data_IF_208397118912
#
_entry.id   IF_208397118912
#
_cell.length_a   1.000
_cell.length_b   1.000
_cell.length_c   1.000
_cell.angle_alpha   90.00
_cell.angle_beta   90.00
_cell.angle_gamma   90.00
#
_symmetry.space_group_name_H-M   'P 1'
#
loop_
_entity.id
_entity.type
_entity.pdbx_description
1 polymer ?
#
# COMPACT_ATOMS: atom_id res chain seq x y z
N UNK A 1 -57.55 -44.77 -41.24
CA UNK A 1 -57.39 -43.05 -41.67
C UNK A 1 -57.57 -42.44 -40.15
N UNK A 2 -56.31 -41.87 -39.59
CA UNK A 2 -55.81 -41.12 -38.75
C UNK A 2 -55.10 -42.35 -38.12
N UNK A 3 -53.74 -41.79 -38.44
CA UNK A 3 -52.67 -40.69 -37.76
C UNK A 3 -53.42 -39.61 -36.38
N UNK A 4 -52.11 -39.36 -35.98
CA UNK A 4 -52.05 -38.52 -34.60
C UNK A 4 -51.20 -39.39 -33.56
N UNK A 5 -50.73 -39.24 -33.00
CA UNK A 5 -49.66 -38.28 -32.08
C UNK A 5 -48.17 -38.88 -32.01
N UNK A 6 -46.88 -38.44 -32.42
CA UNK A 6 -45.44 -38.28 -32.43
C UNK A 6 -45.18 -37.77 -31.63
N UNK A 7 -44.95 -37.65 -29.95
CA UNK A 7 -44.89 -36.63 -28.80
C UNK A 7 -43.35 -36.29 -28.84
N UNK A 8 -43.09 -35.62 -29.61
CA UNK A 8 -41.73 -34.94 -30.19
C UNK A 8 -41.53 -33.86 -28.62
N UNK A 9 -40.65 -35.10 -28.23
CA UNK A 9 -39.59 -34.83 -26.81
C UNK A 9 -39.02 -33.10 -26.94
N UNK A 10 -39.41 -32.33 -26.77
CA UNK A 10 -39.12 -30.96 -27.06
C UNK A 10 -37.95 -30.93 -25.75
N UNK A 11 -36.83 -30.85 -26.27
CA UNK A 11 -35.05 -30.35 -25.94
C UNK A 11 -35.40 -29.11 -25.53
N UNK A 12 -35.18 -28.56 -24.38
CA UNK A 12 -35.38 -27.10 -23.28
C UNK A 12 -34.13 -26.78 -24.75
N UNK A 13 -34.34 -25.28 -24.97
CA UNK A 13 -33.35 -24.64 -26.04
C UNK A 13 -32.15 -24.29 -25.38
N UNK A 14 -30.89 -25.55 -26.12
CA UNK A 14 -29.57 -25.18 -25.65
C UNK A 14 -29.41 -23.75 -25.67
N UNK A 15 -29.11 -23.37 -24.19
CA UNK A 15 -29.13 -22.01 -24.06
C UNK A 15 -27.49 -22.16 -24.18
N UNK A 16 -26.96 -20.94 -25.48
CA UNK A 16 -26.14 -20.98 -26.07
C UNK A 16 -25.47 -19.72 -24.97
N UNK A 17 -24.72 -19.95 -23.94
CA UNK A 17 -24.13 -19.55 -22.89
C UNK A 17 -22.89 -18.80 -23.94
N UNK A 18 -22.67 -17.39 -23.97
CA UNK A 18 -22.24 -16.58 -24.18
C UNK A 18 -21.04 -16.35 -23.15
N UNK A 19 -19.91 -16.62 -23.39
CA UNK A 19 -18.75 -16.67 -22.35
C UNK A 19 -19.08 -14.99 -21.79
N UNK A 20 -18.85 -14.47 -20.54
CA UNK A 20 -19.16 -13.35 -19.96
C UNK A 20 -18.30 -12.90 -20.23
N UNK A 21 -17.92 -11.39 -20.60
CA UNK A 21 -17.06 -10.63 -21.61
C UNK A 21 -16.18 -10.52 -20.32
N UNK A 22 -15.16 -10.59 -21.04
CA UNK A 22 -13.53 -11.03 -19.99
C UNK A 22 -13.49 -9.44 -19.19
N UNK A 23 -13.59 -9.04 -18.03
CA UNK A 23 -13.63 -7.98 -17.56
C UNK A 23 -11.91 -7.43 -17.52
N UNK A 24 -11.76 -6.29 -17.96
CA UNK A 24 -10.44 -5.99 -17.83
C UNK A 24 -9.80 -5.54 -16.22
N UNK A 25 -8.66 -6.05 -15.56
CA UNK A 25 -8.15 -5.91 -14.47
C UNK A 25 -8.36 -4.64 -13.88
N UNK A 26 -8.09 -3.29 -14.51
CA UNK A 26 -8.47 -2.33 -14.50
C UNK A 26 -9.77 -1.92 -13.87
N UNK A 27 -10.93 -2.85 -14.61
CA UNK A 27 -12.40 -2.49 -14.20
C UNK A 27 -12.97 -3.34 -12.87
N UNK A 28 -11.57 -4.39 -12.43
CA UNK A 28 -12.11 -5.11 -11.34
C UNK A 28 -11.32 -4.64 -10.23
N UNK A 29 -10.24 -3.64 -10.07
CA UNK A 29 -9.60 -2.82 -8.86
C UNK A 29 -9.72 -1.25 -9.06
N UNK A 30 -10.57 -0.92 -10.08
CA UNK A 30 -11.56 0.28 -10.13
C UNK A 30 -13.07 -0.04 -8.81
N UNK A 31 -13.66 -0.91 -9.02
CA UNK A 31 -14.92 -1.28 -8.42
C UNK A 31 -13.94 -1.83 -7.06
N UNK A 32 -12.79 -2.19 -6.96
CA UNK A 32 -12.83 -2.64 -5.39
C UNK A 32 -12.42 -1.18 -4.98
N UNK A 33 -11.57 -0.59 -5.73
CA UNK A 33 -11.19 1.24 -5.35
C UNK A 33 -12.20 2.05 -4.68
N UNK A 34 -13.98 1.66 -5.62
CA UNK A 34 -14.85 2.47 -5.43
C UNK A 34 -15.73 1.95 -3.86
N UNK A 35 -15.80 0.20 -4.13
CA UNK A 35 -16.07 -0.57 -2.91
C UNK A 35 -15.39 0.09 -1.61
N UNK A 36 -14.29 0.29 -1.55
CA UNK A 36 -13.60 0.82 -0.60
C UNK A 36 -13.72 1.90 0.07
N UNK A 37 -13.79 2.93 -1.29
CA UNK A 37 -14.48 4.18 -0.75
C UNK A 37 -15.50 4.78 -0.45
N UNK A 38 -16.53 3.81 -0.68
CA UNK A 38 -18.23 3.60 -0.30
C UNK A 38 -18.13 2.78 1.29
N UNK A 39 -17.14 1.93 1.38
CA UNK A 39 -17.28 1.66 3.15
C UNK A 39 -16.44 2.61 4.06
N UNK A 40 -15.55 3.50 3.54
CA UNK A 40 -15.09 4.10 4.45
C UNK A 40 -15.82 5.62 4.36
N UNK A 41 -16.52 5.99 3.52
CA UNK A 41 -17.55 6.71 3.94
C UNK A 41 -18.87 6.86 4.13
N UNK A 42 -19.35 5.39 4.42
CA UNK A 42 -20.55 4.71 5.54
C UNK A 42 -19.80 4.49 6.75
N UNK A 43 -20.86 3.88 7.24
CA UNK A 43 -20.86 2.90 8.61
C UNK A 43 -20.25 4.08 10.12
N UNK A 44 -19.25 3.69 10.80
CA UNK A 44 -19.45 4.23 12.32
C UNK A 44 -17.57 5.46 11.91
N UNK A 45 -18.06 5.71 11.55
CA UNK A 45 -16.92 7.10 11.11
C UNK A 45 -15.68 6.94 11.97
N UNK A 46 -16.26 7.41 13.07
CA UNK A 46 -15.11 7.20 14.54
C UNK A 46 -14.55 5.87 14.54
N UNK A 47 -14.55 4.96 13.95
CA UNK A 47 -13.93 3.54 14.00
C UNK A 47 -12.58 3.87 12.74
N UNK A 48 -13.40 4.16 12.09
CA UNK A 48 -12.32 4.54 10.79
C UNK A 48 -11.30 5.50 11.41
N UNK A 49 -11.53 6.78 11.77
CA UNK A 49 -10.91 8.01 12.18
C UNK A 49 -9.70 6.59 13.46
N UNK A 50 -10.11 6.17 14.56
CA UNK A 50 -9.56 5.74 15.50
C UNK A 50 -8.53 4.46 14.90
N UNK A 51 -8.77 4.13 13.70
CA UNK A 51 -8.43 2.65 13.34
C UNK A 51 -7.07 3.53 12.46
N UNK A 52 -7.13 4.69 11.70
CA UNK A 52 -6.49 5.36 11.32
C UNK A 52 -5.23 5.87 12.11
N UNK A 53 -5.68 6.36 12.88
CA UNK A 53 -5.34 6.87 13.99
C UNK A 53 -3.71 5.92 14.82
N UNK A 54 -4.47 4.73 14.83
CA UNK A 54 -3.72 3.68 15.49
C UNK A 54 -2.88 3.58 14.51
N UNK A 55 -3.20 2.72 13.61
CA UNK A 55 -2.00 2.53 12.30
C UNK A 55 -1.20 4.06 11.65
N UNK A 56 -1.67 5.02 11.96
CA UNK A 56 -0.61 6.50 11.78
C UNK A 56 0.17 6.37 12.29
N UNK A 57 -0.19 6.37 13.74
CA UNK A 57 0.69 6.11 15.00
C UNK A 57 1.66 5.07 14.70
N UNK A 58 1.61 4.09 14.93
CA UNK A 58 2.48 2.78 14.43
C UNK A 58 3.32 3.15 13.28
N UNK A 59 2.73 3.19 11.76
CA UNK A 59 3.33 3.93 10.88
C UNK A 59 4.36 4.86 10.73
N UNK A 60 4.16 6.15 12.40
CA UNK A 60 5.15 7.14 12.17
C UNK A 60 6.28 6.32 13.40
N UNK A 61 6.68 5.70 13.64
CA UNK A 61 7.69 4.45 14.55
C UNK A 61 7.86 3.43 14.06
N UNK A 62 7.59 2.55 13.17
CA UNK A 62 8.06 1.72 12.41
C UNK A 62 6.94 1.33 11.28
N UNK A 63 7.49 2.21 9.99
CA UNK A 63 7.07 2.05 9.09
C UNK A 63 7.38 0.58 8.23
N UNK A 64 8.64 -0.04 8.63
CA UNK A 64 8.76 -1.50 7.93
C UNK A 64 7.69 -2.44 8.46
N UNK A 65 7.38 -2.38 10.09
CA UNK A 65 6.98 -3.56 10.62
C UNK A 65 4.81 -3.42 9.73
N UNK A 66 4.69 -1.78 9.53
CA UNK A 66 3.02 -1.74 8.77
C UNK A 66 3.52 -2.01 7.27
N UNK A 67 4.47 -2.11 6.26
CA UNK A 67 4.52 -2.38 5.72
C UNK A 67 4.80 -3.85 5.61
N UNK A 68 5.28 -4.76 6.09
CA UNK A 68 5.41 -5.92 5.78
C UNK A 68 3.81 -7.14 6.40
N UNK A 69 2.91 -6.23 7.53
CA UNK A 69 1.54 -6.58 7.59
C UNK A 69 0.49 -6.23 6.54
N UNK A 70 1.30 -5.09 5.90
CA UNK A 70 0.40 -4.40 4.89
C UNK A 70 0.65 -5.60 3.59
N UNK A 71 1.55 -5.97 3.25
CA UNK A 71 1.91 -7.34 1.96
C UNK A 71 1.38 -8.48 2.60
N UNK A 72 1.31 -8.97 3.86
CA UNK A 72 0.94 -9.81 4.38
C UNK A 72 -0.60 -9.89 4.00
N UNK A 73 -1.51 -8.54 4.66
CA UNK A 73 -2.57 -9.11 4.61
C UNK A 73 -3.34 -8.22 2.72
N UNK A 74 -2.29 -7.90 1.79
CA UNK A 74 -2.74 -7.72 0.76
C UNK A 74 -2.88 -9.47 0.30
N UNK A 75 -1.85 -10.09 0.11
CA UNK A 75 -1.76 -11.71 0.21
C UNK A 75 -3.07 -12.77 0.14
N UNK A 76 -3.26 -12.14 2.04
CA UNK A 76 -4.14 -12.63 2.42
C UNK A 76 -5.66 -12.45 1.17
N UNK A 77 -6.05 -10.76 1.36
CA UNK A 77 -6.96 -10.88 0.72
C UNK A 77 -7.10 -11.64 -0.81
N UNK A 78 -5.95 -11.36 -1.80
CA UNK A 78 -5.69 -11.94 -3.21
C UNK A 78 -6.14 -13.46 -2.78
N UNK A 79 -5.34 -13.85 -2.06
CA UNK A 79 -6.05 -15.94 -2.28
C UNK A 79 -7.05 -15.92 -1.64
N UNK A 80 -7.49 -14.87 -0.28
CA UNK A 80 -9.25 -15.33 -0.19
C UNK A 80 -10.22 -15.11 -1.79
N UNK A 81 -9.50 -14.02 -2.67
CA UNK A 81 -10.70 -13.52 -3.43
C UNK A 81 -10.50 -14.54 -4.75
N UNK A 82 -9.82 -14.83 -4.83
CA UNK A 82 -9.28 -16.32 -5.92
C UNK A 82 -9.63 -17.32 -5.78
N UNK A 83 -9.49 -18.02 -4.70
CA UNK A 83 -10.02 -19.00 -3.97
C UNK A 83 -11.56 -19.06 -3.76
N UNK A 84 -12.19 -17.96 -3.64
CA UNK A 84 -13.78 -17.73 -3.82
C UNK A 84 -14.35 -17.81 -4.86
N UNK A 85 -13.32 -16.76 -6.31
CA UNK A 85 -13.65 -17.32 -7.99
C UNK A 85 -13.81 -18.60 -8.41
N UNK A 86 -12.80 -19.21 -7.76
CA UNK A 86 -12.79 -20.90 -8.23
C UNK A 86 -13.82 -21.54 -7.36
N UNK A 87 -13.82 -21.64 -6.60
CA UNK A 87 -14.75 -22.40 -5.66
C UNK A 87 -16.56 -21.86 -6.33
N UNK A 88 -16.92 -20.73 -7.01
CA UNK A 88 -17.91 -20.26 -7.13
C UNK A 88 -17.90 -21.13 -8.99
N UNK A 89 -17.23 -20.75 -9.62
CA UNK A 89 -16.91 -21.34 -10.69
C UNK A 89 -16.88 -22.87 -10.39
N UNK A 90 -16.61 -23.75 -9.72
CA UNK A 90 -15.90 -24.99 -9.69
C UNK A 90 -17.73 -25.57 -9.65
N UNK A 91 -18.35 -25.22 -8.49
CA UNK A 91 -19.19 -25.75 -7.56
C UNK A 91 -20.99 -24.74 -8.02
N UNK A 92 -21.13 -23.65 -8.39
CA UNK A 92 -21.91 -22.93 -8.84
C UNK A 92 -22.58 -22.83 -7.82
N UNK A 93 -21.78 -22.36 -6.67
CA UNK A 93 -22.33 -21.47 -5.11
C UNK A 93 -22.58 -19.84 -5.47
N UNK A 94 -23.61 -20.06 -5.24
CA UNK A 94 -24.20 -18.17 -4.80
C UNK A 94 -23.30 -17.49 -4.67
N UNK A 95 -22.66 -16.26 -4.89
CA UNK A 95 -22.38 -14.95 -4.07
C UNK A 95 -22.72 -15.24 -2.34
N UNK A 96 -23.38 -15.11 -2.06
CA UNK A 96 -24.14 -15.55 -0.67
C UNK A 96 -23.60 -16.85 0.49
N UNK A 97 -22.84 -17.76 -0.38
CA UNK A 97 -22.93 -19.24 0.39
C UNK A 97 -21.66 -19.06 0.91
N UNK A 98 -21.98 -19.63 2.49
CA UNK A 98 -21.09 -19.74 3.54
C UNK A 98 -20.04 -20.35 3.13
N UNK A 99 -20.16 -21.37 2.37
CA UNK A 99 -19.10 -22.63 2.03
C UNK A 99 -18.11 -21.62 1.26
N UNK A 100 -18.11 -21.22 0.34
CA UNK A 100 -17.75 -20.19 -0.34
C UNK A 100 -16.67 -19.21 0.65
N UNK A 101 -17.14 -18.61 1.80
CA UNK A 101 -16.51 -18.11 2.56
C UNK A 101 -15.64 -18.08 3.33
N UNK A 102 -15.93 -19.44 3.80
CA UNK A 102 -15.11 -20.28 4.69
C UNK A 102 -13.90 -21.01 3.76
N UNK A 103 -14.19 -21.06 2.53
CA UNK A 103 -13.12 -21.76 1.97
C UNK A 103 -12.29 -20.43 1.89
N UNK A 104 -12.82 -19.28 0.90
CA UNK A 104 -12.09 -18.16 1.25
C UNK A 104 -11.13 -17.46 1.61
N UNK A 105 -11.38 -17.81 3.32
CA UNK A 105 -10.77 -17.17 4.38
C UNK A 105 -9.38 -18.44 4.78
N UNK A 106 -9.88 -20.00 4.80
CA UNK A 106 -8.90 -20.96 4.79
C UNK A 106 -7.66 -20.39 3.95
N UNK A 107 -7.91 -20.62 2.43
CA UNK A 107 -7.33 -20.38 1.81
C UNK A 107 -6.37 -18.96 1.45
N UNK A 108 -6.64 -18.15 1.72
CA UNK A 108 -6.56 -16.63 2.37
C UNK A 108 -5.43 -16.59 3.57
N UNK A 109 -5.95 -17.38 4.85
CA UNK A 109 -5.01 -17.39 5.95
C UNK A 109 -3.73 -18.18 5.23
N UNK A 110 -3.84 -19.39 4.71
CA UNK A 110 -2.32 -20.24 4.23
C UNK A 110 -1.58 -19.21 3.70
N UNK A 111 -2.36 -18.74 2.41
CA UNK A 111 -1.61 -17.80 1.97
C UNK A 111 -1.07 -16.31 2.09
N UNK A 112 -1.56 -15.73 3.63
CA UNK A 112 -0.70 -14.84 4.62
C UNK A 112 0.23 -16.12 5.21
N UNK A 113 0.00 -17.16 5.54
CA UNK A 113 1.76 -17.80 6.60
C UNK A 113 2.15 -18.30 5.12
N UNK A 114 2.10 -18.68 3.92
CA UNK A 114 3.72 -18.50 2.88
C UNK A 114 3.85 -17.25 3.21
N UNK A 115 3.09 -16.34 2.72
CA UNK A 115 3.57 -14.85 2.58
C UNK A 115 4.80 -14.28 4.20
N UNK A 116 4.33 -15.17 4.76
CA UNK A 116 5.28 -14.49 6.13
C UNK A 116 6.64 -15.59 6.51
N UNK A 117 6.47 -16.33 5.99
CA UNK A 117 7.73 -17.00 5.71
C UNK A 117 8.70 -16.87 4.16
N UNK A 118 7.69 -16.31 3.36
CA UNK A 118 8.77 -15.69 2.13
C UNK A 118 8.91 -14.50 2.10
N UNK A 119 9.00 -13.62 3.18
CA UNK A 119 8.84 -12.15 3.30
C UNK A 119 9.88 -11.47 2.33
N UNK A 120 11.08 -11.97 2.34
CA UNK A 120 11.78 -11.62 1.65
C UNK A 120 11.77 -11.54 -0.21
N UNK A 121 11.38 -12.60 -0.74
CA UNK A 121 10.95 -12.67 -2.07
C UNK A 121 9.30 -12.30 -2.20
N UNK A 122 8.74 -11.67 -1.18
CA UNK A 122 7.89 -11.20 -1.58
C UNK A 122 8.26 -9.14 -1.48
N UNK A 123 8.88 -9.07 -0.96
CA UNK A 123 9.50 -7.67 -1.00
C UNK A 123 10.17 -7.41 -2.49
N UNK A 124 11.39 -8.74 -2.83
CA UNK A 124 11.65 -8.64 -4.29
C UNK A 124 10.46 -8.35 -5.24
N UNK A 125 9.70 -9.12 -4.72
CA UNK A 125 8.13 -9.33 -5.53
C UNK A 125 7.52 -7.59 -5.71
N UNK A 126 7.21 -7.12 -4.68
CA UNK A 126 6.58 -5.78 -4.88
C UNK A 126 7.74 -4.77 -5.44
N UNK A 127 8.86 -5.21 -5.11
CA UNK A 127 10.00 -4.03 -5.82
C UNK A 127 9.72 -4.32 -7.01
N UNK A 128 10.00 -5.52 -7.79
CA UNK A 128 10.12 -5.82 -9.36
C UNK A 128 8.18 -5.21 -10.06
N UNK A 129 6.84 -5.41 -9.18
CA UNK A 129 6.02 -4.73 -9.04
C UNK A 129 5.92 -3.31 -9.82
N UNK A 130 6.49 -2.66 -8.68
CA UNK A 130 6.93 -1.15 -8.71
C UNK A 130 7.99 -0.88 -10.06
N UNK A 131 8.83 -1.54 -10.06
CA UNK A 131 9.82 -1.05 -11.04
C UNK A 131 8.98 -1.23 -12.60
N UNK A 132 7.82 -1.96 -12.49
CA UNK A 132 7.29 -2.28 -13.52
C UNK A 132 6.04 -0.76 -14.14
N UNK A 133 5.58 -0.36 -13.08
CA UNK A 133 4.58 0.88 -13.07
C UNK A 133 5.85 1.76 -13.31
N UNK A 134 6.74 2.38 -12.85
CA UNK A 134 7.58 3.09 -12.97
C UNK A 134 8.10 3.16 -14.36
N UNK A 135 8.49 2.13 -14.98
CA UNK A 135 9.27 1.47 -16.53
C UNK A 135 7.81 1.95 -17.59
N UNK A 136 6.74 1.84 -16.86
CA UNK A 136 5.27 2.61 -17.87
C UNK A 136 5.24 3.71 -17.63
N UNK A 137 5.30 4.64 -16.58
CA UNK A 137 5.58 6.43 -16.70
C UNK A 137 6.50 6.68 -17.25
N UNK A 138 7.58 6.49 -16.93
CA UNK A 138 8.63 6.47 -17.71
C UNK A 138 8.61 6.32 -18.97
N UNK A 139 8.18 5.17 -19.74
CA UNK A 139 7.35 5.15 -21.05
C UNK A 139 6.72 6.27 -21.69
N UNK A 140 5.56 6.94 -20.86
CA UNK A 140 4.65 7.63 -21.36
C UNK A 140 5.35 9.05 -21.53
N UNK A 141 5.91 9.49 -20.56
CA UNK A 141 6.85 10.49 -20.17
C UNK A 141 8.05 10.75 -21.35
N UNK A 142 8.58 9.80 -22.13
CA UNK A 142 9.54 9.69 -23.16
C UNK A 142 8.97 9.96 -24.22
N UNK A 143 7.54 9.09 -24.78
CA UNK A 143 6.90 9.54 -25.79
C UNK A 143 6.43 10.86 -25.85
N UNK A 144 5.58 11.81 -24.83
CA UNK A 144 5.32 12.99 -24.68
C UNK A 144 6.52 13.72 -24.85
N UNK A 145 7.67 13.64 -23.94
CA UNK A 145 8.82 14.41 -24.86
C UNK A 145 9.42 14.26 -25.86
N UNK A 146 9.03 13.27 -27.08
CA UNK A 146 9.01 13.44 -28.47
C UNK A 146 9.97 12.31 -28.83
N UNK A 147 10.04 11.14 -28.30
CA UNK A 147 11.21 10.08 -27.91
C UNK A 147 10.09 8.94 -29.02
N UNK A 148 9.76 9.00 -30.22
CA UNK A 148 8.75 8.05 -30.51
C UNK A 148 9.57 6.74 -31.07
N UNK A 149 10.42 6.68 -31.15
CA UNK A 149 11.31 5.60 -30.94
C UNK A 149 11.01 4.18 -30.03
N UNK A 150 10.39 4.83 -29.17
CA UNK A 150 9.99 4.03 -28.08
C UNK A 150 8.54 3.32 -28.02
N UNK A 151 7.69 4.12 -29.27
CA UNK A 151 6.60 3.38 -29.62
C UNK A 151 7.07 2.57 -30.51
N UNK A 152 7.63 2.64 -31.92
CA UNK A 152 7.94 2.01 -32.75
C UNK A 152 8.80 0.62 -32.75
N UNK A 153 10.28 0.36 -31.61
CA UNK A 153 10.81 -0.04 -31.23
C UNK A 153 10.86 -1.02 -30.08
N UNK A 154 10.09 -2.38 -29.98
CA UNK A 154 9.73 -2.94 -29.22
C UNK A 154 11.05 -3.10 -28.07
N UNK A 155 12.09 -3.47 -28.85
CA UNK A 155 13.29 -4.17 -28.30
C UNK A 155 13.96 -3.21 -27.11
N UNK A 156 14.00 -1.69 -27.52
CA UNK A 156 13.92 -0.67 -26.53
C UNK A 156 13.12 -0.45 -25.31
N UNK A 157 11.91 -0.61 -25.76
CA UNK A 157 11.01 -0.98 -24.46
C UNK A 157 10.93 -2.35 -23.64
N UNK A 158 11.64 -3.05 -24.41
CA UNK A 158 11.68 -4.10 -23.04
C UNK A 158 12.82 -4.02 -22.44
N UNK A 159 13.91 -3.79 -23.36
CA UNK A 159 15.04 -2.92 -22.71
C UNK A 159 15.34 -1.71 -21.61
N UNK A 160 14.34 -0.97 -21.55
CA UNK A 160 14.01 -0.20 -20.74
C UNK A 160 13.37 -0.52 -19.37
N UNK A 161 12.55 -1.21 -19.33
CA UNK A 161 11.78 -2.21 -18.53
C UNK A 161 12.40 -3.25 -17.65
N UNK A 162 13.49 -4.14 -18.13
CA UNK A 162 14.38 -5.10 -17.88
C UNK A 162 14.93 -4.04 -17.01
N UNK A 163 15.87 -2.88 -17.48
CA UNK A 163 16.55 -2.26 -16.58
C UNK A 163 16.25 -1.93 -15.48
N UNK A 164 14.57 -1.20 -15.53
CA UNK A 164 14.08 -0.17 -14.86
C UNK A 164 13.94 -1.46 -13.10
N UNK A 165 13.43 -2.48 -13.70
CA UNK A 165 12.90 -3.64 -13.06
C UNK A 165 13.90 -4.17 -12.01
N UNK A 166 15.42 -4.54 -13.18
CA UNK A 166 16.59 -5.29 -12.15
C UNK A 166 16.91 -4.02 -11.06
N UNK A 167 16.77 -3.23 -11.57
CA UNK A 167 17.66 -1.87 -10.29
C UNK A 167 16.12 -1.98 -9.40
N UNK A 168 15.14 -1.96 -9.27
CA UNK A 168 13.97 -1.55 -8.48
C UNK A 168 14.22 -2.91 -7.57
N UNK A 169 14.32 -3.96 -8.16
CA UNK A 169 14.53 -5.38 -7.58
C UNK A 169 15.86 -5.11 -6.63
N UNK A 170 17.39 -5.04 -7.30
CA UNK A 170 18.34 -4.95 -6.95
C UNK A 170 18.18 -3.65 -5.45
N UNK A 171 17.34 -2.59 -5.48
CA UNK A 171 17.31 -1.95 -4.41
C UNK A 171 16.65 -1.89 -3.25
N UNK A 172 15.68 -2.79 -3.27
CA UNK A 172 15.00 -3.47 -2.47
C UNK A 172 15.52 -4.72 -1.80
N UNK A 173 16.57 -5.62 -2.68
CA UNK A 173 17.75 -6.90 -1.99
C UNK A 173 18.24 -6.04 -1.56
N UNK A 174 19.24 -4.68 -1.73
CA UNK A 174 20.24 -4.17 -0.69
C UNK A 174 19.64 -3.09 0.40
N UNK A 175 18.27 -3.35 0.64
CA UNK A 175 17.70 -2.72 1.62
C UNK A 175 17.68 -0.77 1.54
N UNK A 176 18.10 -0.58 0.42
CA UNK A 176 18.19 0.95 0.43
C UNK A 176 16.80 0.96 0.20
N UNK A 177 15.56 0.39 0.24
CA UNK A 177 14.22 1.03 -0.49
C UNK A 177 13.87 1.41 1.43
N UNK A 178 14.34 0.69 2.82
CA UNK A 178 14.22 1.04 4.30
C UNK A 178 14.31 2.54 4.50
N UNK A 179 14.85 2.96 4.00
CA UNK A 179 15.48 4.61 4.07
C UNK A 179 14.55 5.71 3.15
N UNK A 180 14.20 5.43 2.41
CA UNK A 180 13.14 5.78 1.41
C UNK A 180 11.53 5.66 2.28
N UNK A 181 11.36 4.24 2.31
CA UNK A 181 9.97 3.40 3.14
C UNK A 181 10.00 4.19 4.92
N UNK A 182 11.04 4.83 5.27
CA UNK A 182 11.23 5.31 6.08
C UNK A 182 10.62 6.48 6.63
N UNK A 183 11.03 7.03 5.33
CA UNK A 183 10.59 8.66 4.88
C UNK A 183 8.91 8.86 4.89
N UNK A 184 8.87 8.18 3.70
CA UNK A 184 7.47 8.25 3.78
C UNK A 184 6.38 7.42 4.10
N UNK A 185 6.88 6.51 5.12
CA UNK A 185 5.74 5.87 6.15
C UNK A 185 5.76 7.25 7.08
N UNK A 186 7.03 7.70 7.54
CA UNK A 186 6.28 8.97 8.41
C UNK A 186 5.48 10.03 8.03
N UNK A 187 5.64 10.29 6.97
CA UNK A 187 5.07 11.50 6.20
C UNK A 187 3.57 10.44 5.98
N UNK A 188 2.92 9.61 5.86
CA UNK A 188 1.81 9.59 5.59
C UNK A 188 1.26 8.99 6.85
N UNK A 189 2.14 8.40 7.64
CA UNK A 189 1.55 8.02 9.02
C UNK A 189 1.11 9.56 9.73
N UNK A 190 2.05 10.77 9.74
CA UNK A 190 1.67 12.33 9.90
C UNK A 190 0.42 12.46 9.18
N UNK A 191 0.12 12.34 8.23
CA UNK A 191 -1.26 12.28 7.78
C UNK A 191 -2.55 12.09 7.97
N UNK A 192 -2.22 10.73 8.33
CA UNK A 192 -3.28 10.02 9.16
C UNK A 192 -3.55 10.46 10.32
N UNK A 193 -2.91 10.52 11.29
CA UNK A 193 -3.12 11.03 12.38
C UNK A 193 -3.47 12.53 12.52
N UNK A 194 -2.98 13.07 11.64
CA UNK A 194 -3.34 14.45 11.82
C UNK A 194 -5.16 14.70 10.91
N UNK A 195 -5.49 13.44 9.92
CA UNK A 195 -6.33 14.02 9.95
C UNK A 195 -7.81 13.14 10.44
N UNK A 196 -7.16 12.30 11.22
CA UNK A 196 -8.17 11.64 12.51
C UNK A 196 -8.05 12.50 13.52
N UNK A 197 -7.53 13.53 14.19
CA UNK A 197 -7.24 14.64 15.16
C UNK A 197 -8.37 15.46 14.68
N UNK A 198 -7.95 16.18 13.68
CA UNK A 198 -8.79 17.12 12.69
C UNK A 198 -10.25 16.40 12.73
N UNK A 199 -10.58 15.49 12.34
CA UNK A 199 -12.24 15.04 11.96
C UNK A 199 -12.60 14.57 13.89
N UNK A 200 -12.21 14.82 14.65
CA UNK A 200 -12.19 14.33 16.50
C UNK A 200 -12.34 15.71 16.88
N UNK A 201 -11.42 16.44 16.48
CA UNK A 201 -11.80 18.12 16.87
C UNK A 201 -13.12 18.66 16.43
N UNK A 202 -13.27 18.10 15.15
CA UNK A 202 -14.61 18.87 14.48
C UNK A 202 -15.72 18.20 15.17
N UNK A 203 -15.82 16.70 15.42
CA UNK A 203 -17.05 15.97 15.81
C UNK A 203 -17.19 16.21 17.29
N UNK A 204 -16.20 17.14 18.09
CA UNK A 204 -16.03 17.86 19.82
C UNK A 204 -16.82 18.98 19.40
N UNK A 205 -16.17 20.20 18.42
CA UNK A 205 -16.97 20.92 17.98
C UNK A 205 -18.11 20.93 18.03
N UNK A 206 -19.24 20.41 16.78
CA UNK A 206 -20.44 19.86 16.77
C UNK A 206 -21.10 19.84 17.42
N UNK A 207 -20.14 18.77 18.89
CA UNK A 207 -21.49 18.68 20.26
C UNK A 207 -21.12 19.11 21.46
N UNK A 208 -20.35 21.04 20.78
CA UNK A 208 -20.50 21.88 21.65
C UNK A 208 -19.06 21.85 23.22
N UNK A 209 -18.56 20.69 22.60
CA UNK A 209 -17.71 20.91 23.65
C UNK A 209 -16.67 22.02 23.55
N UNK A 210 -16.68 22.55 22.24
CA UNK A 210 -15.76 23.98 21.88
C UNK A 210 -16.28 24.83 21.64
N UNK A 211 -17.44 25.10 22.21
CA UNK A 211 -18.38 26.22 22.36
C UNK A 211 -17.36 28.09 22.78
N UNK A 212 -17.04 27.48 24.13
CA UNK A 212 -16.13 28.64 24.42
C UNK A 212 -15.37 29.39 23.26
N UNK A 213 -14.46 28.77 22.75
CA UNK A 213 -13.33 29.06 21.44
C UNK A 213 -14.37 29.18 20.81
N UNK A 214 -14.95 28.44 19.77
CA UNK A 214 -16.16 29.03 18.79
C UNK A 214 -16.68 30.38 19.36
N UNK A 215 -17.10 30.56 20.10
CA UNK A 215 -17.45 31.78 20.70
C UNK A 215 -16.98 33.12 20.57
N UNK A 216 -15.34 33.01 20.75
CA UNK A 216 -14.01 33.88 20.50
C UNK A 216 -14.10 33.94 18.69
N UNK A 217 -14.21 33.19 18.50
CA UNK A 217 -14.28 33.53 16.47
C UNK A 217 -15.48 33.19 16.27
N UNK A 218 -16.62 34.08 15.64
CA UNK A 218 -17.80 34.24 15.39
C UNK A 218 -17.85 33.62 13.37
N UNK A 219 -16.45 33.57 12.95
CA UNK A 219 -15.91 33.33 11.47
C UNK A 219 -16.31 31.64 11.55
N UNK A 220 -15.86 30.75 12.79
CA UNK A 220 -15.85 29.49 13.01
C UNK A 220 -16.71 28.90 12.38
N UNK A 221 -17.33 28.43 11.57
CA UNK A 221 -18.48 27.62 11.13
C UNK A 221 -18.38 25.94 11.22
N UNK A 222 -18.09 25.32 12.24
CA UNK A 222 -17.93 23.53 12.00
C UNK A 222 -18.78 22.82 10.79
N UNK A 223 -17.63 22.21 10.14
CA UNK A 223 -18.85 21.38 8.98
C UNK A 223 -18.49 20.09 9.25
N UNK A 224 -19.16 19.13 9.40
CA UNK A 224 -19.33 17.64 9.78
C UNK A 224 -18.81 16.78 8.22
N UNK A 225 -18.19 16.03 8.23
CA UNK A 225 -17.92 15.34 7.20
C UNK A 225 -17.53 13.98 7.61
N UNK A 226 -17.51 12.65 6.51
CA UNK A 226 -17.00 11.36 6.68
C UNK A 226 -15.30 11.68 7.04
N UNK A 227 -14.35 10.82 7.85
CA UNK A 227 -13.21 10.94 7.89
C UNK A 227 -12.09 11.00 6.70
N UNK A 228 -12.88 10.54 5.59
CA UNK A 228 -11.85 10.03 4.29
C UNK A 228 -12.09 11.84 3.80
N UNK A 229 -12.87 12.27 3.77
CA UNK A 229 -13.24 14.16 3.22
C UNK A 229 -11.48 14.50 4.11
N UNK A 230 -11.88 14.52 5.93
CA UNK A 230 -10.48 15.02 6.63
C UNK A 230 -9.21 14.67 5.60
N UNK A 231 -8.97 12.90 5.40
CA UNK A 231 -7.85 13.09 4.62
C UNK A 231 -7.50 13.29 3.65
N UNK A 232 -8.48 13.46 2.61
CA UNK A 232 -8.52 14.14 1.55
C UNK A 232 -7.83 15.27 1.47
N UNK A 233 -8.35 16.09 2.35
CA UNK A 233 -8.06 17.48 2.68
C UNK A 233 -6.63 17.94 2.52
N UNK A 234 -6.45 17.12 3.31
CA UNK A 234 -4.34 16.90 3.58
C UNK A 234 -4.04 16.78 2.03
N UNK A 235 -4.52 15.30 1.27
CA UNK A 235 -3.49 14.91 0.68
C UNK A 235 -4.28 15.55 -1.21
N UNK A 236 -5.29 16.30 -1.11
CA UNK A 236 -5.99 16.64 -2.27
C UNK A 236 -6.25 18.41 -2.28
N UNK A 237 -5.87 19.36 -3.19
CA UNK A 237 -6.54 20.84 -3.09
C UNK A 237 -7.82 20.40 -3.70
N UNK A 238 -8.52 19.48 -4.02
CA UNK A 238 -9.58 19.80 -4.95
C UNK A 238 -10.68 19.18 -3.83
N UNK A 239 -10.17 18.58 -2.43
CA UNK A 239 -11.30 18.15 -1.52
C UNK A 239 -12.40 19.08 -1.31
N UNK A 240 -13.32 18.44 -0.70
CA UNK A 240 -14.35 19.21 0.00
C UNK A 240 -13.61 20.16 1.07
N UNK A 241 -14.58 20.95 1.48
CA UNK A 241 -14.35 22.12 2.53
C UNK A 241 -14.74 21.40 4.24
N UNK A 242 -14.27 20.82 5.06
CA UNK A 242 -14.66 20.16 6.07
C UNK A 242 -13.50 20.27 7.49
N UNK A 243 -14.01 20.66 8.46
CA UNK A 243 -13.34 20.74 9.62
C UNK A 243 -14.20 22.42 10.89
N UNK A 244 -13.25 22.68 10.92
CA UNK A 244 -13.87 23.46 12.63
C UNK A 244 -14.07 24.90 12.11
N UNK A 245 -13.24 25.53 11.01
CA UNK A 245 -12.62 26.59 10.31
C UNK A 245 -13.21 26.34 8.61
N UNK A 246 -14.62 25.69 8.95
CA UNK A 246 -14.70 25.51 7.06
C UNK A 246 -15.43 27.27 6.79
N UNK A 247 -15.40 27.58 5.40
CA UNK A 247 -15.58 28.85 4.88
C UNK A 247 -14.41 29.73 5.06
N UNK A 248 -13.65 29.68 5.80
CA UNK A 248 -12.41 30.75 6.21
C UNK A 248 -11.59 30.31 4.98
N UNK A 249 -11.31 31.18 4.12
CA UNK A 249 -10.49 30.82 3.31
C UNK A 249 -9.59 31.84 2.75
N UNK A 250 -8.33 31.93 2.47
CA UNK A 250 -7.44 33.28 1.95
C UNK A 250 -7.13 32.64 0.29
N UNK A 251 -7.00 33.72 -0.28
CA UNK A 251 -5.89 33.71 -1.60
C UNK A 251 -4.26 33.95 -1.55
N UNK A 252 -3.62 33.07 -1.49
CA UNK A 252 -2.12 33.35 -1.87
C UNK A 252 -1.88 32.86 -3.00
N UNK A 253 -1.19 33.74 -3.99
CA UNK A 253 -0.26 33.29 -5.06
C UNK A 253 -1.40 32.50 -6.27
N UNK A 254 -3.00 33.42 -5.85
CA UNK A 254 -4.09 33.28 -7.02
C UNK A 254 -4.24 31.94 -6.67
N UNK A 255 -3.78 30.89 -5.32
CA UNK A 255 -4.68 29.67 -5.25
C UNK A 255 -5.68 29.68 -3.66
N UNK A 256 -6.38 29.29 -3.73
CA UNK A 256 -7.33 29.60 -2.37
C UNK A 256 -7.34 28.43 -1.44
N UNK A 257 -6.12 29.44 -0.28
CA UNK A 257 -5.89 28.36 0.61
C UNK A 257 -6.70 28.70 2.16
N UNK A 258 -7.16 27.04 3.08
CA UNK A 258 -7.97 26.55 4.22
C UNK A 258 -7.48 26.53 4.81
N UNK A 259 -8.22 26.87 5.91
CA UNK A 259 -7.63 26.99 7.42
C UNK A 259 -6.68 25.75 7.48
N UNK A 260 -8.03 25.24 7.71
CA UNK A 260 -7.96 23.74 8.37
C UNK A 260 -6.76 23.06 7.73
N UNK A 261 -7.26 22.64 6.97
CA UNK A 261 -5.84 22.33 5.86
C UNK A 261 -4.17 22.83 6.28
N UNK A 262 -3.94 24.31 6.21
CA UNK A 262 -2.38 24.88 6.78
C UNK A 262 -2.60 23.97 8.09
N UNK A 263 -3.76 24.25 9.09
CA UNK A 263 -3.22 23.68 10.14
C UNK A 263 -3.12 22.42 10.24
N UNK A 264 -3.63 21.25 9.35
CA UNK A 264 -3.24 20.02 9.04
C UNK A 264 -2.09 19.38 8.74
N UNK A 265 -1.37 20.23 7.71
CA UNK A 265 -0.61 20.01 7.34
C UNK A 265 0.53 20.25 7.65
N UNK A 266 0.41 21.46 8.40
CA UNK A 266 1.65 22.00 9.99
C UNK A 266 1.77 20.86 10.72
N UNK A 267 0.60 20.63 11.31
CA UNK A 267 0.65 19.16 12.09
C UNK A 267 1.48 18.11 11.51
N UNK A 268 0.90 17.96 10.65
CA UNK A 268 1.68 16.16 9.96
C UNK A 268 3.15 16.62 9.62
N UNK A 269 3.09 18.05 9.51
CA UNK A 269 5.06 18.42 8.89
C UNK A 269 5.49 17.79 10.24
N UNK A 270 5.26 18.20 11.64
CA UNK A 270 6.06 17.96 11.99
C UNK A 270 6.38 16.60 13.03
N UNK A 271 4.52 16.18 12.86
CA UNK A 271 4.78 14.64 13.12
C UNK A 271 5.59 13.67 11.92
N UNK A 272 6.19 14.40 10.96
CA UNK A 272 6.46 13.64 10.08
C UNK A 272 8.17 13.77 10.60
N UNK A 273 8.63 15.03 10.83
CA UNK A 273 10.07 15.27 10.67
C UNK A 273 10.16 14.27 12.70
N UNK A 274 9.53 14.39 13.64
CA UNK A 274 9.53 13.36 14.69
C UNK A 274 9.74 11.93 14.38
N UNK A 275 8.87 11.46 13.80
CA UNK A 275 8.79 10.46 12.69
C UNK A 275 10.30 9.50 12.04
N UNK A 276 10.46 10.59 10.99
CA UNK A 276 11.57 10.35 10.14
C UNK A 276 12.90 10.93 11.00
N UNK A 277 13.06 11.38 12.37
CA UNK A 277 14.34 11.13 12.55
C UNK A 277 14.19 10.19 13.98
N UNK A 278 13.27 9.73 14.16
CA UNK A 278 13.39 8.49 15.02
C UNK A 278 13.43 7.46 14.48
N UNK A 279 12.84 7.15 12.97
CA UNK A 279 13.09 6.20 12.33
C UNK A 279 14.48 5.97 11.49
N UNK A 280 15.05 6.91 11.27
CA UNK A 280 16.38 7.40 10.88
C UNK A 280 17.54 6.82 11.63
N UNK A 281 17.45 7.11 13.18
CA UNK A 281 18.22 6.55 14.36
C UNK A 281 17.75 5.63 14.42
N UNK A 282 16.88 4.88 14.40
CA UNK A 282 16.75 3.28 14.92
C UNK A 282 17.37 2.95 13.36
N UNK A 283 17.07 2.89 12.61
CA UNK A 283 17.79 2.38 11.09
C UNK A 283 19.24 2.21 11.46
N UNK A 284 19.99 3.41 11.56
CA UNK A 284 21.51 4.15 12.08
C UNK A 284 22.08 2.23 13.12
N UNK A 285 21.11 2.59 14.19
CA UNK A 285 21.42 1.69 14.84
C UNK A 285 21.58 -0.12 14.84
N UNK A 286 20.14 -0.16 13.86
CA UNK A 286 20.32 -2.26 13.00
C UNK A 286 21.34 -1.93 12.52
N UNK A 287 21.61 -0.93 11.24
CA UNK A 287 23.05 -1.47 10.75
C UNK A 287 24.31 -1.37 11.65
N UNK A 288 24.58 -0.34 12.80
CA UNK A 288 25.17 -0.72 13.15
C UNK A 288 25.70 -2.02 14.22
N UNK A 289 24.56 -2.59 14.64
CA UNK A 289 24.68 -3.75 15.42
C UNK A 289 25.25 -5.14 14.50
N UNK A 290 24.48 -5.00 12.85
CA UNK A 290 25.20 -5.64 11.82
C UNK A 290 26.36 -5.55 11.55
N UNK A 291 27.29 -4.82 11.61
CA UNK A 291 28.29 -4.75 11.12
C UNK A 291 29.70 -4.79 12.19
N UNK A 292 28.66 -4.38 13.36
CA UNK A 292 29.77 -4.48 14.64
C UNK A 292 29.78 -6.55 15.08
N UNK A 293 28.14 -7.23 14.51
CA UNK A 293 28.05 -8.20 15.20
C UNK A 293 29.06 -9.14 14.13
N UNK A 294 29.97 -8.74 12.94
CA UNK A 294 31.02 -9.46 12.41
C UNK A 294 32.01 -9.65 13.60
N UNK A 295 32.42 -10.70 13.33
CA UNK A 295 33.16 -10.82 14.56
C UNK A 295 34.32 -10.49 14.95
N UNK A 296 34.87 -9.73 15.81
CA UNK A 296 36.10 -9.24 15.86
C UNK A 296 37.19 -10.06 16.27
N UNK A 297 36.65 -11.46 16.37
CA UNK A 297 37.41 -12.84 16.09
C UNK A 297 38.45 -13.40 14.70
N UNK A 298 37.72 -12.52 13.32
CA UNK A 298 38.33 -12.23 12.14
C UNK A 298 39.44 -11.98 11.87
N UNK A 299 39.55 -10.41 12.58
CA UNK A 299 40.67 -9.35 12.60
C UNK A 299 41.91 -10.07 13.24
N UNK A 300 41.44 -10.93 14.38
CA UNK A 300 42.56 -11.18 15.59
C UNK A 300 42.90 -12.66 14.63
N UNK A 301 42.42 -13.29 13.86
CA UNK A 301 42.79 -14.62 13.33
C UNK A 301 43.39 -14.33 12.35
N UNK A 302 43.76 -12.99 11.43
CA UNK A 302 44.75 -12.26 10.61
C UNK A 302 46.02 -11.82 10.95
N UNK A 303 45.86 -11.29 12.15
CA UNK A 303 47.26 -10.89 12.98
C UNK A 303 47.30 -12.17 14.05
N UNK A 304 46.93 -13.14 13.97
CA UNK A 304 47.32 -14.61 14.90
C UNK A 304 48.05 -15.47 13.97
N UNK A 305 47.87 -15.40 12.49
CA UNK A 305 48.17 -15.79 11.72
C UNK A 305 49.25 -15.03 10.50
N UNK A 306 49.40 -13.74 11.06
CA UNK A 306 50.72 -12.87 10.29
C UNK A 306 52.10 -13.17 10.75
N UNK A 307 52.59 -14.49 11.35
CA UNK A 307 54.00 -14.26 11.96
C UNK A 307 54.46 -15.92 11.58
N UNK A 308 53.21 -16.81 11.36
CA UNK A 308 54.31 -18.13 11.35
C UNK A 308 54.05 -19.08 9.47
N UNK A 309 55.53 -18.81 9.14
CA UNK A 309 56.10 -19.18 8.24
C UNK A 309 55.41 -20.23 7.80
N UNK A 310 54.49 -20.21 6.48
CA UNK A 310 53.50 -20.55 5.70
C UNK A 310 54.25 -21.48 4.53
N UNK A 311 55.51 -22.03 5.15
CA UNK A 311 56.74 -22.97 4.46
C UNK A 311 56.65 -24.17 4.89
N UNK A 312 56.15 -24.83 5.64
CA UNK A 312 56.25 -26.42 6.18
C UNK A 312 55.41 -27.16 6.15
N UNK A 313 54.56 -27.16 4.66
CA UNK A 313 53.71 -28.35 4.33
C UNK A 313 53.66 -28.57 2.75
N UNK A 314 54.79 -28.37 2.10
CA UNK A 314 54.84 -29.71 1.39
C UNK A 314 54.94 -31.10 2.10
N UNK A 315 54.17 -31.59 1.93
CA UNK A 315 54.34 -33.49 2.10
C UNK A 315 54.18 -33.85 0.42
N UNK A 316 55.20 -34.60 -0.06
CA UNK A 316 54.86 -35.24 -1.18
C UNK A 316 53.87 -36.54 -1.34
N UNK A 317 53.92 -36.77 -2.85
CA UNK A 317 52.74 -37.63 -2.75
C UNK A 317 54.04 -38.72 -2.51
N UNK A 318 53.16 -40.10 -2.38
CA UNK A 318 53.16 -41.51 -2.85
C UNK A 318 51.81 -41.53 -3.25
N UNK A 319 52.23 -41.82 -4.38
CA UNK A 319 52.01 -43.70 -4.93
C UNK A 319 50.90 -44.29 -5.07
#
# INVERSE_FOLDING_TARGET
MKRDEEDKTTQPPEETTTPAPVQSAEGILHKMCMGVAKQLRGGHQWVNALVAFIFGIVMVFDGEYVFRWLIIGAVFLLCCVVAMSDVSAAWGLDSHSYVRSFVGLEVGALGAYLALLGMEGMQAAVGALLGGVVAYQAQQHLIAWGAVYFDTHKSLVLLLYTVIVLLSVFLFKRKMHLRALAIVSAAAGGVLVASAMAWALTDMALRGWLDPVLDADPSAVPKDGPWLDFFLLLVSPSSPDVGVFSGQSWGVFGQVWRIDRALGLCFAFVLFLAGAATQLRMLRRRQATSEGAAPAGAVKAREICGGADLRCALLPAEA
#
